data_IF_141959043275
#
_entry.id   IF_141959043275
#
_cell.length_a   1.000
_cell.length_b   1.000
_cell.length_c   1.000
_cell.angle_alpha   90.00
_cell.angle_beta   90.00
_cell.angle_gamma   90.00
#
_symmetry.space_group_name_H-M   'P 1'
#
loop_
_entity.id
_entity.type
_entity.pdbx_description
1 polymer ?
#
# COMPACT_ATOMS: atom_id res chain seq x y z
N UNK A 1 23.26 -37.36 52.90
CA UNK A 1 23.31 -37.59 51.28
C UNK A 1 21.56 -37.21 50.97
N UNK A 2 21.33 -36.02 50.40
CA UNK A 2 19.94 -35.55 50.47
C UNK A 2 19.51 -36.05 49.17
N UNK A 3 18.29 -36.99 48.65
CA UNK A 3 17.89 -37.00 46.86
C UNK A 3 17.03 -36.19 46.98
N UNK A 4 17.10 -35.41 45.71
CA UNK A 4 16.42 -34.35 44.83
C UNK A 4 15.14 -35.36 44.43
N UNK A 5 14.24 -34.95 44.95
CA UNK A 5 12.66 -35.33 44.01
C UNK A 5 12.61 -34.38 42.89
N UNK A 6 12.37 -35.33 41.89
CA UNK A 6 11.98 -34.92 40.81
C UNK A 6 10.84 -34.53 40.41
N UNK A 7 10.53 -32.87 39.91
CA UNK A 7 9.29 -32.52 39.97
C UNK A 7 8.58 -33.15 39.10
N UNK A 8 7.72 -33.43 39.06
CA UNK A 8 6.38 -34.08 37.76
C UNK A 8 5.98 -33.08 37.22
N UNK A 9 6.26 -32.79 35.95
CA UNK A 9 5.71 -31.51 34.62
C UNK A 9 4.46 -32.04 34.22
N UNK A 10 3.02 -31.27 34.80
CA UNK A 10 2.06 -31.31 33.74
C UNK A 10 1.88 -31.43 32.73
N UNK A 11 1.45 -32.26 32.07
CA UNK A 11 0.74 -32.06 30.75
C UNK A 11 0.74 -30.72 29.90
N UNK A 12 1.66 -30.02 29.50
CA UNK A 12 1.03 -29.19 28.24
C UNK A 12 -0.05 -29.34 27.29
N UNK A 13 -1.08 -28.44 27.70
CA UNK A 13 -2.61 -28.32 26.89
C UNK A 13 -1.55 -27.74 25.05
N UNK A 14 -2.09 -28.38 24.33
CA UNK A 14 -1.59 -28.16 22.73
C UNK A 14 -2.33 -27.03 22.07
N UNK A 15 -3.20 -26.57 22.91
CA UNK A 15 -4.33 -25.34 22.60
C UNK A 15 -3.56 -24.09 22.89
N UNK A 16 -3.08 -24.32 24.55
CA UNK A 16 -2.71 -23.15 24.94
C UNK A 16 -2.10 -21.79 24.35
N UNK A 17 -2.62 -20.39 24.42
CA UNK A 17 -2.58 -19.52 23.58
C UNK A 17 -2.16 -18.98 24.71
N UNK A 18 -1.72 -17.33 24.40
CA UNK A 18 -1.66 -16.36 25.54
C UNK A 18 -1.68 -15.17 24.65
N UNK A 19 -2.21 -13.85 24.71
CA UNK A 19 -2.79 -12.79 24.14
C UNK A 19 -1.75 -11.57 24.35
N UNK A 20 -1.02 -10.92 23.51
CA UNK A 20 -0.35 -10.14 23.80
C UNK A 20 -0.74 -8.66 23.23
N UNK A 21 -1.26 -8.22 24.20
CA UNK A 21 -1.84 -6.62 24.58
C UNK A 21 -0.92 -5.53 23.39
N UNK A 22 0.32 -5.61 23.49
CA UNK A 22 1.06 -5.07 22.29
C UNK A 22 0.77 -5.04 21.36
N UNK A 23 0.76 -6.38 20.61
CA UNK A 23 0.31 -6.72 19.16
C UNK A 23 -1.27 -7.09 18.78
N UNK A 24 -2.16 -6.96 19.68
CA UNK A 24 -3.42 -7.34 19.50
C UNK A 24 -3.68 -8.73 19.25
N UNK A 25 -2.74 -9.51 19.48
CA UNK A 25 -2.93 -10.94 18.67
C UNK A 25 -2.69 -11.84 19.85
N UNK A 26 -3.47 -13.00 19.36
CA UNK A 26 -3.54 -14.41 19.99
C UNK A 26 -2.37 -15.43 20.03
N UNK A 27 -0.75 -15.24 20.42
CA UNK A 27 0.23 -16.15 20.43
C UNK A 27 -0.32 -17.31 21.04
N UNK A 28 -0.04 -18.57 20.01
CA UNK A 28 -0.04 -19.55 20.06
C UNK A 28 1.38 -20.76 20.99
N UNK A 29 1.28 -21.09 22.41
CA UNK A 29 1.99 -21.29 23.08
C UNK A 29 2.31 -22.34 23.05
N UNK A 30 1.13 -23.63 22.71
CA UNK A 30 1.14 -25.18 22.35
C UNK A 30 2.71 -25.89 22.66
N UNK A 31 3.44 -26.48 21.73
CA UNK A 31 4.59 -27.20 21.91
C UNK A 31 5.46 -26.64 22.84
N UNK A 32 5.88 -25.51 21.79
CA UNK A 32 6.79 -24.81 21.80
C UNK A 32 6.85 -24.11 23.52
N UNK A 33 5.64 -23.84 23.88
CA UNK A 33 5.95 -23.39 25.24
C UNK A 33 6.22 -22.03 25.49
N UNK A 34 6.94 -21.84 26.51
CA UNK A 34 7.30 -19.88 27.01
C UNK A 34 8.20 -20.03 25.63
N UNK A 35 8.89 -20.87 25.02
CA UNK A 35 10.12 -20.01 23.81
C UNK A 35 9.15 -19.50 22.92
N UNK A 36 8.05 -19.99 22.59
CA UNK A 36 7.32 -19.20 21.18
C UNK A 36 6.69 -17.96 21.51
N UNK A 37 6.37 -17.81 22.96
CA UNK A 37 6.19 -16.31 23.80
C UNK A 37 7.84 -15.67 23.54
N UNK A 38 8.15 -15.73 24.01
CA UNK A 38 9.52 -15.52 24.11
C UNK A 38 10.39 -15.01 22.88
N UNK A 39 9.83 -15.82 21.82
CA UNK A 39 10.43 -15.38 20.30
C UNK A 39 9.15 -14.31 19.90
N UNK A 40 8.12 -14.73 20.17
CA UNK A 40 7.16 -13.48 20.08
C UNK A 40 7.57 -12.06 20.29
N UNK A 41 8.08 -11.82 21.55
CA UNK A 41 8.37 -10.66 22.57
C UNK A 41 9.55 -10.12 21.87
N UNK A 42 10.19 -10.86 21.56
CA UNK A 42 11.80 -10.65 20.86
C UNK A 42 11.83 -10.18 19.53
N UNK A 43 10.49 -10.42 18.52
CA UNK A 43 10.26 -10.13 16.94
C UNK A 43 10.65 -8.89 16.69
N UNK A 44 11.01 -8.28 15.61
CA UNK A 44 10.90 -6.91 15.51
C UNK A 44 9.60 -6.16 15.35
N UNK A 45 8.69 -6.90 14.92
CA UNK A 45 7.27 -6.19 14.54
C UNK A 45 6.96 -6.01 16.41
N UNK A 46 6.88 -6.59 16.96
CA UNK A 46 6.56 -6.83 18.69
C UNK A 46 7.09 -5.61 19.22
N UNK A 47 8.35 -5.27 18.94
CA UNK A 47 9.44 -4.24 19.07
C UNK A 47 9.03 -2.86 18.47
N UNK A 48 8.56 -3.32 17.27
CA UNK A 48 7.91 -1.89 16.60
C UNK A 48 6.62 -1.82 17.16
N UNK A 49 5.61 -1.94 17.55
CA UNK A 49 4.10 -1.84 18.31
C UNK A 49 4.70 -1.89 19.94
N UNK A 50 5.60 -2.23 20.24
CA UNK A 50 5.68 -1.73 21.46
C UNK A 50 6.14 0.28 21.80
N UNK A 51 6.79 0.08 20.93
CA UNK A 51 7.17 1.58 20.86
C UNK A 51 6.73 2.55 20.61
N UNK A 52 5.08 1.93 19.44
CA UNK A 52 4.53 2.41 18.72
C UNK A 52 3.11 3.34 20.26
N UNK A 53 3.23 2.02 21.02
CA UNK A 53 2.20 2.31 22.01
C UNK A 53 2.81 3.02 23.43
N UNK A 54 3.98 3.00 23.42
CA UNK A 54 4.64 3.55 24.18
C UNK A 54 4.66 5.34 23.68
N UNK A 55 4.95 5.48 22.89
CA UNK A 55 4.87 6.76 22.18
C UNK A 55 3.79 7.81 22.81
N UNK A 56 2.18 6.45 22.44
CA UNK A 56 1.17 7.14 22.22
C UNK A 56 0.93 7.42 23.84
N UNK A 57 1.51 6.51 25.10
CA UNK A 57 1.50 6.83 26.49
C UNK A 57 1.98 8.26 27.08
N UNK A 58 2.70 8.85 26.44
CA UNK A 58 3.33 10.14 26.47
C UNK A 58 2.45 11.18 25.82
N UNK A 59 1.49 11.43 25.61
CA UNK A 59 0.61 12.36 24.92
C UNK A 59 -0.84 12.02 26.26
N UNK A 60 -0.67 10.85 26.91
CA UNK A 60 -2.30 10.84 27.43
C UNK A 60 -1.52 11.60 29.08
N UNK A 61 -0.42 11.59 29.15
CA UNK A 61 0.31 12.58 30.38
C UNK A 61 -0.21 13.75 30.42
N UNK A 62 -0.30 14.30 29.30
CA UNK A 62 -0.69 15.82 29.81
C UNK A 62 -2.44 16.13 30.13
N UNK A 63 -2.82 14.84 30.73
CA UNK A 63 -4.33 15.56 30.86
C UNK A 63 -4.24 14.67 32.33
N UNK A 64 -3.34 14.47 33.21
CA UNK A 64 -3.28 14.29 34.44
C UNK A 64 -3.25 15.67 35.05
N UNK A 65 -4.14 15.80 36.15
CA UNK A 65 -3.68 17.33 37.29
C UNK A 65 -2.37 17.25 38.00
N UNK A 66 -2.05 18.00 37.89
CA UNK A 66 -0.90 18.36 38.79
C UNK A 66 -0.70 18.53 40.17
N UNK A 67 -0.35 17.44 40.87
CA UNK A 67 -0.31 17.99 42.14
C UNK A 67 1.32 18.96 42.37
N UNK A 68 1.11 20.02 42.70
CA UNK A 68 2.01 21.29 42.73
C UNK A 68 3.10 20.82 44.12
N UNK A 69 4.18 20.54 43.57
CA UNK A 69 5.23 20.37 44.98
C UNK A 69 6.22 21.79 44.82
N UNK A 70 6.42 22.27 45.95
CA UNK A 70 7.17 23.58 45.77
C UNK A 70 8.68 23.13 45.92
N UNK A 71 9.83 23.31 44.52
CA UNK A 71 10.93 23.58 45.46
C UNK A 71 11.59 24.31 44.48
N UNK A 72 13.03 24.96 45.28
CA UNK A 72 13.21 26.56 44.93
C UNK A 72 14.61 26.45 44.48
N UNK A 73 14.67 27.65 43.56
CA UNK A 73 15.61 27.90 42.81
C UNK A 73 17.57 28.08 43.21
N UNK A 74 18.41 27.96 42.19
CA UNK A 74 19.52 28.41 42.28
C UNK A 74 20.31 29.31 40.67
N UNK A 75 21.09 30.01 40.66
CA UNK A 75 21.64 30.86 39.76
C UNK A 75 23.26 30.75 39.31
N UNK A 76 23.15 30.89 38.02
CA UNK A 76 24.39 31.16 37.57
C UNK A 76 25.39 29.60 37.07
N UNK A 77 26.01 29.86 35.83
CA UNK A 77 26.24 30.76 35.08
C UNK A 77 27.52 30.37 33.57
N UNK A 78 28.60 31.14 33.35
CA UNK A 78 28.32 31.73 31.69
C UNK A 78 28.93 30.70 30.67
N UNK A 79 28.52 31.18 29.29
CA UNK A 79 28.85 30.93 27.66
C UNK A 79 30.41 30.79 27.58
N UNK A 80 30.41 29.38 26.63
CA UNK A 80 31.81 29.45 26.24
C UNK A 80 31.90 29.62 24.47
N UNK A 81 32.70 30.42 23.91
CA UNK A 81 32.59 31.16 22.98
C UNK A 81 33.60 30.26 21.83
N UNK A 82 32.49 29.85 20.51
CA UNK A 82 33.17 29.31 19.70
C UNK A 82 34.88 29.53 18.97
N UNK A 83 35.71 28.74 18.72
CA UNK A 83 36.78 29.03 17.51
C UNK A 83 36.49 28.14 16.47
N UNK A 84 37.07 29.31 15.41
CA UNK A 84 36.84 28.10 13.88
C UNK A 84 38.19 27.37 13.82
N UNK A 85 38.02 25.84 13.17
CA UNK A 85 39.51 25.29 13.03
C UNK A 85 39.46 25.42 11.39
N UNK A 86 40.62 26.04 11.01
CA UNK A 86 41.56 26.11 9.49
C UNK A 86 42.02 24.53 9.30
N UNK A 87 41.65 23.68 8.46
CA UNK A 87 42.38 22.83 8.61
C UNK A 87 42.48 22.36 7.08
N UNK A 88 43.75 22.82 6.42
CA UNK A 88 44.10 22.09 4.95
C UNK A 88 44.46 21.24 4.94
N UNK A 89 44.26 19.90 3.85
CA UNK A 89 44.68 18.80 3.91
C UNK A 89 44.39 18.16 2.41
N UNK A 90 45.46 18.04 1.82
CA UNK A 90 45.75 17.32 0.49
C UNK A 90 45.54 16.20 -0.04
N UNK A 91 45.25 15.59 -1.29
CA UNK A 91 45.26 14.46 -1.52
C UNK A 91 46.40 13.19 -1.72
N UNK A 92 46.05 12.51 -0.74
CA UNK A 92 46.30 11.05 -1.10
C UNK A 92 46.04 10.05 -2.51
N UNK A 93 45.82 9.87 -3.53
CA UNK A 93 45.40 8.63 -4.24
C UNK A 93 45.87 7.29 -3.70
N UNK A 94 44.99 6.25 -3.60
CA UNK A 94 45.74 5.29 -2.92
C UNK A 94 45.32 4.18 -4.31
N UNK A 95 45.90 3.16 -4.61
CA UNK A 95 46.09 2.51 -6.09
C UNK A 95 45.55 1.10 -5.19
N UNK A 96 44.56 1.00 -6.67
CA UNK A 96 43.74 -0.46 -6.35
C UNK A 96 44.74 -1.50 -6.58
N UNK A 97 45.06 -3.15 -5.97
CA UNK A 97 45.45 -3.57 -5.76
C UNK A 97 44.86 -5.05 -6.52
N UNK A 98 45.49 -5.91 -7.00
CA UNK A 98 45.28 -6.95 -8.22
C UNK A 98 44.16 -7.96 -7.37
N UNK A 99 43.11 -8.52 -7.74
CA UNK A 99 42.77 -9.73 -7.16
C UNK A 99 43.18 -11.23 -7.73
N UNK A 100 43.74 -11.93 -7.01
CA UNK A 100 44.05 -13.58 -7.65
C UNK A 100 42.90 -14.24 -7.55
N UNK A 101 42.80 -15.09 -8.86
CA UNK A 101 42.43 -16.13 -9.23
C UNK A 101 41.19 -17.12 -8.39
N UNK A 102 40.29 -17.37 -8.80
CA UNK A 102 39.21 -18.56 -8.97
C UNK A 102 39.68 -19.92 -8.80
N UNK A 103 38.92 -20.53 -7.83
CA UNK A 103 39.19 -22.00 -7.50
C UNK A 103 37.63 -22.49 -7.52
N UNK A 104 37.61 -22.99 -8.53
CA UNK A 104 36.15 -23.81 -8.73
C UNK A 104 35.95 -25.16 -7.78
N UNK A 105 35.00 -25.63 -7.29
CA UNK A 105 34.07 -26.90 -6.33
C UNK A 105 32.86 -26.45 -6.71
N UNK A 106 32.01 -27.55 -6.70
CA UNK A 106 31.36 -28.21 -7.35
C UNK A 106 29.63 -28.20 -7.41
N UNK A 107 29.14 -28.73 -8.83
CA UNK A 107 28.22 -28.64 -9.30
C UNK A 107 27.35 -29.56 -8.38
N UNK A 108 26.60 -29.29 -7.32
CA UNK A 108 24.90 -29.89 -7.31
C UNK A 108 23.43 -29.76 -8.05
N UNK A 109 22.93 -30.18 -9.16
CA UNK A 109 22.00 -30.56 -9.54
C UNK A 109 21.01 -30.57 -8.53
N UNK A 110 19.91 -29.21 -8.35
CA UNK A 110 18.51 -29.35 -7.98
C UNK A 110 18.15 -28.48 -8.44
N UNK A 111 17.53 -28.05 -9.48
CA UNK A 111 16.83 -26.85 -10.23
C UNK A 111 15.29 -27.81 -10.54
N UNK A 112 14.71 -27.35 -9.01
CA UNK A 112 13.07 -26.88 -9.37
C UNK A 112 12.79 -25.83 -8.59
N UNK A 113 13.27 -24.53 -9.50
CA UNK A 113 13.15 -23.29 -9.99
C UNK A 113 11.26 -23.36 -9.48
N UNK A 114 10.90 -22.34 -8.73
CA UNK A 114 9.67 -21.98 -7.91
C UNK A 114 9.27 -20.85 -9.18
N UNK A 115 9.09 -21.14 -10.06
CA UNK A 115 8.20 -20.10 -11.40
C UNK A 115 7.36 -19.38 -11.08
N UNK A 116 6.95 -20.20 -9.90
CA UNK A 116 5.41 -19.20 -9.69
C UNK A 116 5.26 -18.08 -9.12
N UNK A 117 6.22 -18.32 -7.85
CA UNK A 117 6.10 -16.92 -6.76
C UNK A 117 6.31 -15.77 -7.94
N UNK A 118 7.27 -15.66 -8.75
CA UNK A 118 7.85 -14.52 -9.23
C UNK A 118 6.70 -13.88 -10.71
N UNK A 119 5.84 -14.60 -11.13
CA UNK A 119 4.81 -14.50 -12.01
C UNK A 119 3.52 -14.12 -11.08
N UNK A 120 3.36 -14.15 -9.97
CA UNK A 120 2.32 -13.48 -8.84
C UNK A 120 2.37 -12.11 -8.97
N UNK A 121 3.39 -11.65 -8.38
CA UNK A 121 3.78 -10.36 -8.28
C UNK A 121 3.61 -9.70 -9.93
N UNK A 122 3.56 -9.87 -11.04
CA UNK A 122 3.17 -9.29 -11.68
C UNK A 122 1.62 -9.12 -12.11
N UNK A 123 0.94 -9.50 -11.51
CA UNK A 123 -0.09 -9.84 -11.44
C UNK A 123 -1.39 -8.10 -10.86
N UNK A 124 -0.48 -7.84 -10.17
CA UNK A 124 -1.27 -6.62 -8.91
C UNK A 124 -1.32 -5.43 -10.32
N UNK A 125 -2.58 -5.06 -9.98
CA UNK A 125 -2.91 -3.71 -11.06
C UNK A 125 -1.96 -2.43 -10.48
N UNK A 126 -1.90 -1.94 -11.32
CA UNK A 126 -0.51 -0.67 -10.57
C UNK A 126 -1.84 0.54 -9.96
N UNK A 127 -0.96 0.72 -9.26
CA UNK A 127 -1.23 1.93 -7.93
C UNK A 127 -2.10 3.25 -8.57
N UNK A 128 -4.09 2.70 -8.63
CA UNK A 128 -4.31 4.30 -9.48
C UNK A 128 -4.12 5.51 -9.01
N UNK A 129 -3.64 5.92 -7.43
CA UNK A 129 -3.15 7.18 -7.10
C UNK A 129 -2.15 7.46 -7.57
N UNK A 130 -0.96 6.39 -7.61
CA UNK A 130 0.48 6.66 -7.87
C UNK A 130 0.37 7.49 -9.35
N UNK A 131 -0.35 6.71 -10.35
CA UNK A 131 -0.39 6.96 -11.84
C UNK A 131 -1.03 8.42 -12.00
N UNK A 132 -2.14 8.81 -10.91
CA UNK A 132 -2.88 9.84 -10.91
C UNK A 132 -1.57 11.56 -10.13
N UNK A 133 -0.71 10.89 -9.57
CA UNK A 133 0.22 11.56 -8.85
C UNK A 133 1.12 12.14 -10.41
N UNK A 134 1.92 10.81 -10.97
CA UNK A 134 2.91 11.11 -12.21
C UNK A 134 2.13 12.18 -12.88
N UNK A 135 0.82 11.55 -13.60
CA UNK A 135 -0.01 12.19 -14.45
C UNK A 135 -0.24 14.24 -14.08
N UNK A 136 -0.26 14.48 -12.93
CA UNK A 136 -0.76 15.74 -12.05
C UNK A 136 1.07 16.48 -12.13
N UNK A 137 2.25 15.79 -11.97
CA UNK A 137 3.53 15.96 -12.17
C UNK A 137 3.50 16.33 -13.84
N UNK A 138 3.71 15.52 -14.49
CA UNK A 138 3.20 15.45 -16.05
C UNK A 138 2.91 16.94 -16.83
N UNK A 139 1.65 17.36 -16.02
CA UNK A 139 0.52 18.49 -16.69
C UNK A 139 1.48 19.50 -15.82
N UNK A 140 2.17 19.52 -15.09
CA UNK A 140 2.99 20.64 -14.11
C UNK A 140 4.52 20.70 -14.94
N UNK A 141 5.21 19.78 -15.28
CA UNK A 141 6.34 19.91 -16.19
C UNK A 141 6.29 20.48 -17.44
N UNK A 142 5.08 20.07 -18.31
CA UNK A 142 4.37 20.73 -19.55
C UNK A 142 4.15 22.11 -19.41
N UNK A 143 4.04 22.85 -18.14
CA UNK A 143 4.18 24.35 -17.85
C UNK A 143 5.39 25.22 -17.86
N UNK A 144 6.96 24.32 -17.86
CA UNK A 144 7.90 24.55 -17.51
C UNK A 144 8.60 26.02 -18.81
N UNK A 145 8.83 27.12 -18.51
CA UNK A 145 9.26 27.62 -19.79
C UNK A 145 10.26 27.02 -20.40
N UNK A 146 10.57 27.75 -22.06
CA UNK A 146 11.64 27.19 -22.76
C UNK A 146 12.79 27.78 -21.98
N UNK A 147 13.17 28.29 -20.63
CA UNK A 147 14.47 28.89 -20.39
C UNK A 147 15.34 28.27 -19.88
N UNK A 148 14.24 26.89 -19.25
CA UNK A 148 15.09 25.97 -18.19
C UNK A 148 15.13 25.26 -19.65
N UNK A 149 16.83 24.58 -18.98
CA UNK A 149 17.54 23.96 -19.76
C UNK A 149 17.02 22.62 -20.09
N UNK A 150 17.46 21.67 -21.11
CA UNK A 150 17.05 20.32 -21.36
C UNK A 150 18.08 19.57 -20.46
N UNK A 151 17.41 18.41 -19.92
CA UNK A 151 18.96 17.73 -18.87
C UNK A 151 20.09 17.10 -19.93
N UNK A 152 21.05 17.28 -19.02
CA UNK A 152 22.24 16.78 -19.89
C UNK A 152 22.92 15.21 -18.95
N UNK A 153 23.48 14.33 -19.54
CA UNK A 153 23.63 12.86 -19.04
C UNK A 153 24.29 12.75 -17.68
N UNK A 154 25.27 14.51 -17.27
CA UNK A 154 26.22 14.26 -16.08
C UNK A 154 25.38 15.43 -14.77
N UNK A 155 23.94 15.57 -15.05
CA UNK A 155 23.00 15.69 -14.27
C UNK A 155 22.40 14.99 -13.40
N UNK A 156 21.98 15.62 -12.07
CA UNK A 156 21.43 14.62 -11.12
C UNK A 156 20.28 13.76 -11.58
N UNK A 157 19.50 14.19 -12.28
CA UNK A 157 17.96 13.90 -13.14
C UNK A 157 18.35 12.53 -13.81
N UNK A 158 19.38 12.86 -14.53
CA UNK A 158 19.74 11.81 -15.94
C UNK A 158 19.96 10.42 -15.62
N UNK A 159 20.09 10.23 -13.87
CA UNK A 159 20.19 8.87 -13.37
C UNK A 159 18.46 8.52 -13.62
N UNK A 160 17.49 8.94 -14.32
CA UNK A 160 16.00 8.70 -14.07
C UNK A 160 15.80 8.57 -15.56
N UNK A 161 16.59 8.43 -16.77
CA UNK A 161 16.55 8.56 -17.82
C UNK A 161 16.21 6.82 -18.18
N UNK A 162 17.04 5.80 -17.11
CA UNK A 162 16.67 4.43 -17.47
C UNK A 162 15.46 3.90 -17.14
N UNK A 163 15.63 2.42 -17.14
CA UNK A 163 14.40 1.64 -16.99
C UNK A 163 14.59 1.17 -15.40
N UNK A 164 13.67 1.43 -14.61
CA UNK A 164 13.78 0.78 -13.23
C UNK A 164 14.13 -1.09 -13.26
N UNK A 165 13.43 -1.64 -13.70
CA UNK A 165 13.43 -2.29 -14.08
C UNK A 165 15.01 -3.60 -14.15
N UNK A 166 15.80 -2.96 -14.83
CA UNK A 166 17.37 -3.46 -15.15
C UNK A 166 17.80 -2.91 -13.64
N UNK A 167 17.92 -2.02 -12.90
CA UNK A 167 17.90 -1.48 -11.90
C UNK A 167 18.07 -2.45 -10.36
N UNK A 168 16.86 -3.38 -10.10
CA UNK A 168 16.43 -4.20 -9.18
C UNK A 168 17.48 -5.22 -9.22
N UNK A 169 17.97 -5.81 -8.23
CA UNK A 169 19.11 -6.74 -7.86
C UNK A 169 17.61 -8.04 -7.67
N UNK A 170 18.06 -9.44 -8.05
CA UNK A 170 17.46 -10.24 -7.74
C UNK A 170 16.76 -11.02 -6.71
N UNK A 171 17.44 -10.30 -5.38
CA UNK A 171 16.84 -10.29 -3.94
C UNK A 171 16.90 -8.82 -3.54
N UNK A 172 16.91 -8.10 -4.04
CA UNK A 172 16.55 -6.48 -3.80
C UNK A 172 15.20 -6.30 -3.71
N UNK A 173 14.77 -6.10 -2.99
CA UNK A 173 12.95 -5.14 -2.48
C UNK A 173 12.99 -3.89 -3.37
N UNK A 174 12.40 -3.88 -4.23
CA UNK A 174 12.56 -2.94 -5.19
C UNK A 174 11.75 -1.41 -4.53
N UNK A 175 10.97 -1.41 -3.72
CA UNK A 175 10.88 -0.42 -3.07
C UNK A 175 12.38 0.40 -2.30
N UNK A 176 13.00 -0.84 -1.82
CA UNK A 176 14.27 0.04 -1.20
C UNK A 176 15.13 0.63 -2.44
N UNK A 177 15.40 -0.11 -3.51
CA UNK A 177 15.83 0.47 -4.61
C UNK A 177 15.23 1.69 -5.16
N UNK A 178 14.35 1.79 -5.27
CA UNK A 178 13.83 2.77 -5.53
C UNK A 178 13.94 4.15 -4.88
N UNK A 179 13.45 3.75 -3.06
CA UNK A 179 13.45 5.30 -2.21
C UNK A 179 14.83 5.01 -2.29
N UNK A 180 16.16 4.49 -2.40
CA UNK A 180 17.41 5.19 -2.03
C UNK A 180 17.59 6.04 -3.17
N UNK A 181 17.51 5.69 -4.86
CA UNK A 181 17.59 6.23 -6.32
C UNK A 181 16.73 7.86 -5.47
N UNK A 182 15.70 8.17 -5.15
CA UNK A 182 14.77 8.95 -4.43
C UNK A 182 15.64 9.66 -3.83
N UNK A 183 16.14 9.22 -2.72
CA UNK A 183 17.01 9.51 -1.48
C UNK A 183 18.02 10.40 -2.00
N UNK A 184 19.07 9.78 -3.08
CA UNK A 184 20.17 10.35 -3.38
C UNK A 184 20.19 11.27 -4.95
N UNK A 185 19.03 11.05 -5.55
CA UNK A 185 18.65 12.33 -6.07
C UNK A 185 18.17 13.68 -5.33
N UNK A 186 16.91 13.11 -4.95
CA UNK A 186 15.82 14.26 -4.26
C UNK A 186 16.09 14.51 -3.01
N UNK A 187 17.08 13.93 -1.95
CA UNK A 187 17.54 13.88 -0.91
C UNK A 187 16.60 14.85 0.43
N UNK A 188 16.59 14.24 1.11
CA UNK A 188 15.74 14.41 2.54
C UNK A 188 16.25 15.75 2.91
N UNK A 189 17.61 16.00 3.07
CA UNK A 189 18.03 17.74 3.59
C UNK A 189 17.86 18.78 2.12
N UNK A 190 17.64 18.14 0.97
CA UNK A 190 17.34 19.23 -0.16
C UNK A 190 16.43 19.97 0.45
N UNK A 191 15.91 21.08 -0.35
CA UNK A 191 15.20 21.83 -0.09
C UNK A 191 14.56 22.54 -1.53
N UNK A 192 13.62 22.47 -1.46
CA UNK A 192 12.34 22.77 -2.91
C UNK A 192 13.92 23.71 -3.81
N UNK A 193 14.08 24.93 -2.77
CA UNK A 193 14.76 25.96 -3.58
C UNK A 193 16.33 25.28 -3.99
N UNK A 194 16.81 23.86 -3.39
CA UNK A 194 17.97 23.44 -3.73
C UNK A 194 17.52 22.46 -4.89
N UNK A 195 16.64 21.92 -5.04
CA UNK A 195 16.17 21.41 -6.07
C UNK A 195 15.60 21.61 -7.36
N UNK A 196 14.98 23.15 -7.24
CA UNK A 196 14.61 24.01 -8.29
C UNK A 196 15.80 24.28 -9.27
N UNK A 197 17.07 24.85 -8.57
CA UNK A 197 18.35 24.90 -9.30
C UNK A 197 18.65 23.62 -9.94
N UNK A 198 18.25 22.44 -10.11
CA UNK A 198 18.55 21.45 -10.65
C UNK A 198 17.56 20.93 -11.55
N UNK A 199 16.42 21.48 -11.81
CA UNK A 199 15.67 20.82 -12.41
C UNK A 199 15.55 21.38 -14.06
N UNK A 200 15.14 20.11 -14.83
CA UNK A 200 15.62 20.26 -16.16
C UNK A 200 14.45 19.59 -17.10
N UNK A 201 14.18 19.79 -18.73
CA UNK A 201 13.47 19.34 -19.38
C UNK A 201 13.84 18.13 -20.27
N UNK A 202 13.20 17.60 -20.70
CA UNK A 202 12.82 16.38 -21.60
C UNK A 202 13.70 14.95 -21.12
N UNK A 203 13.87 14.43 -21.67
CA UNK A 203 14.20 12.61 -21.04
C UNK A 203 15.09 12.69 -20.07
N UNK A 204 16.30 13.34 -19.87
CA UNK A 204 17.40 13.20 -18.74
C UNK A 204 16.66 14.18 -17.81
N UNK A 205 15.79 14.67 -18.19
CA UNK A 205 14.80 15.84 -16.31
C UNK A 205 13.89 15.25 -15.97
N UNK A 206 13.07 16.21 -15.97
CA UNK A 206 11.82 15.82 -15.65
C UNK A 206 10.98 14.84 -16.01
N UNK A 207 10.76 15.00 -17.45
CA UNK A 207 10.17 13.68 -18.05
C UNK A 207 10.66 12.36 -18.04
N UNK A 208 11.81 12.31 -17.92
CA UNK A 208 12.58 11.14 -17.28
C UNK A 208 12.06 10.34 -16.08
N UNK A 209 11.95 11.26 -14.78
CA UNK A 209 12.15 10.98 -13.42
C UNK A 209 10.50 10.50 -13.57
N UNK A 210 9.38 11.28 -14.40
CA UNK A 210 8.11 10.52 -14.43
C UNK A 210 7.77 9.43 -15.08
N UNK A 211 8.89 9.38 -16.44
CA UNK A 211 8.42 8.21 -17.05
C UNK A 211 9.26 7.19 -16.14
N UNK A 212 10.21 7.14 -15.50
CA UNK A 212 11.01 6.41 -14.07
C UNK A 212 9.89 5.78 -13.22
N UNK A 213 9.24 6.70 -12.51
CA UNK A 213 8.25 6.67 -11.78
C UNK A 213 6.93 5.75 -12.38
N UNK A 214 6.62 6.05 -12.84
CA UNK A 214 5.58 5.14 -13.65
C UNK A 214 5.53 4.14 -14.33
N UNK A 215 7.12 3.62 -14.53
CA UNK A 215 7.44 2.28 -14.53
C UNK A 215 7.49 1.13 -13.23
N UNK A 216 7.98 1.91 -12.29
CA UNK A 216 8.26 1.89 -10.74
C UNK A 216 6.75 1.52 -10.23
N UNK A 217 5.55 2.23 -11.15
CA UNK A 217 4.30 2.26 -10.09
C UNK A 217 3.36 0.49 -10.90
N UNK A 218 3.82 0.59 -11.92
CA UNK A 218 3.21 -0.30 -13.04
C UNK A 218 3.87 -1.99 -12.78
N UNK A 219 4.95 -1.63 -12.88
CA UNK A 219 5.85 -3.17 -12.54
C UNK A 219 7.10 -3.35 -11.81
N UNK A 220 7.02 -2.32 -10.63
CA UNK A 220 7.47 -3.06 -9.56
C UNK A 220 6.46 -2.70 -8.72
N UNK A 221 5.65 -2.60 -8.55
CA UNK A 221 4.42 -2.22 -7.67
C UNK A 221 4.32 -1.59 -6.95
N UNK A 222 4.93 -0.73 -6.93
CA UNK A 222 5.27 0.67 -5.75
C UNK A 222 3.99 0.99 -6.04
N UNK A 223 3.37 1.21 -4.22
CA UNK A 223 2.50 2.11 -3.99
C UNK A 223 2.25 3.49 -3.67
N UNK A 224 1.74 4.43 -4.58
CA UNK A 224 1.55 5.63 -4.92
C UNK A 224 1.81 6.55 -3.54
N UNK A 225 1.43 6.09 -2.46
CA UNK A 225 1.30 6.57 -0.93
C UNK A 225 3.04 6.99 -0.83
N UNK A 226 3.64 5.63 -0.96
CA UNK A 226 5.38 5.73 -0.83
C UNK A 226 5.90 6.97 -1.07
N UNK A 227 5.48 7.31 -2.21
CA UNK A 227 5.68 8.47 -3.61
C UNK A 227 5.73 9.83 -3.35
N UNK A 228 4.30 9.66 -2.93
CA UNK A 228 3.84 11.00 -2.56
C UNK A 228 4.61 12.35 -1.91
N UNK A 229 5.48 11.78 -0.30
CA UNK A 229 6.09 13.01 0.04
C UNK A 229 6.93 13.20 -0.89
N UNK A 230 7.86 12.64 -1.93
CA UNK A 230 8.98 13.12 -2.95
C UNK A 230 7.85 13.92 -4.22
N UNK A 231 7.15 12.98 -4.37
CA UNK A 231 6.51 13.87 -5.59
C UNK A 231 6.07 15.30 -5.23
N UNK A 232 5.29 15.24 -4.38
CA UNK A 232 4.96 16.92 -3.38
C UNK A 232 6.40 18.03 -3.29
N UNK A 233 6.77 17.41 -3.22
CA UNK A 233 8.78 17.93 -2.82
C UNK A 233 9.25 18.55 -4.70
N UNK A 234 9.26 17.75 -5.13
CA UNK A 234 9.29 17.74 -6.81
C UNK A 234 7.63 19.20 -7.44
N UNK A 235 7.03 18.90 -7.22
CA UNK A 235 5.90 19.70 -7.48
C UNK A 235 6.41 21.23 -6.76
N UNK A 236 6.74 21.17 -5.76
CA UNK A 236 7.09 22.68 -5.17
C UNK A 236 8.24 23.15 -5.62
N UNK A 237 9.13 22.30 -5.78
CA UNK A 237 10.50 22.56 -7.04
C UNK A 237 10.12 23.31 -8.10
N UNK A 238 9.19 22.74 -9.05
CA UNK A 238 8.96 22.96 -10.06
C UNK A 238 7.58 24.56 -10.59
N UNK A 239 7.35 24.50 -9.34
CA UNK A 239 6.50 25.76 -9.10
C UNK A 239 7.46 26.90 -8.98
N UNK A 240 8.42 26.87 -8.07
CA UNK A 240 9.75 27.91 -7.69
C UNK A 240 10.09 28.04 -9.42
N UNK A 241 10.03 27.34 -10.30
CA UNK A 241 11.36 27.00 -11.76
C UNK A 241 9.79 27.87 -12.39
N UNK A 242 8.50 28.56 -11.87
CA UNK A 242 7.55 29.00 -12.88
C UNK A 242 6.54 27.74 -13.29
N UNK A 243 6.72 26.91 -13.00
CA UNK A 243 5.51 25.98 -13.79
C UNK A 243 4.57 26.18 -13.36
N UNK A 244 3.60 26.30 -14.22
CA UNK A 244 1.65 26.53 -13.70
C UNK A 244 1.47 25.22 -14.15
N UNK A 245 0.21 24.81 -13.57
CA UNK A 245 -0.93 24.07 -13.76
C UNK A 245 -1.09 24.21 -14.80
N UNK A 246 -1.13 23.62 -15.94
CA UNK A 246 -1.72 23.92 -16.83
C UNK A 246 -3.65 23.17 -16.22
N UNK A 247 -4.34 24.05 -15.61
CA UNK A 247 -5.61 23.41 -15.26
C UNK A 247 -6.04 23.45 -16.98
N UNK A 248 -7.00 22.22 -16.98
CA UNK A 248 -8.00 21.96 -18.02
C UNK A 248 -8.57 23.62 -17.92
N UNK A 249 -8.42 24.20 -18.87
CA UNK A 249 -9.41 25.11 -18.81
C UNK A 249 -11.42 24.66 -18.74
N UNK A 250 -11.58 24.92 -17.89
CA UNK A 250 -13.15 24.41 -17.82
C UNK A 250 -14.09 24.31 -18.99
N UNK A 251 -14.06 23.29 -19.65
CA UNK A 251 -14.28 23.77 -21.05
C UNK A 251 -16.09 24.22 -20.83
N UNK A 252 -16.13 25.19 -21.40
CA UNK A 252 -17.02 26.66 -21.12
C UNK A 252 -17.83 25.77 -22.53
N UNK A 253 -19.02 25.03 -22.38
CA UNK A 253 -19.85 24.67 -22.97
C UNK A 253 -20.14 26.18 -23.82
N UNK A 254 -19.62 26.82 -24.90
CA UNK A 254 -19.78 27.51 -25.34
C UNK A 254 -21.81 27.11 -26.18
N UNK A 255 -22.85 27.22 -25.62
CA UNK A 255 -24.17 27.19 -26.51
C UNK A 255 -24.01 28.16 -27.64
N UNK A 256 -23.76 26.81 -28.70
CA UNK A 256 -23.88 27.48 -29.89
C UNK A 256 -25.40 27.48 -29.89
N UNK A 257 -25.86 28.83 -30.33
CA UNK A 257 -27.12 28.85 -30.68
C UNK A 257 -27.08 28.36 -32.48
N UNK A 258 -27.94 27.05 -32.99
CA UNK A 258 -28.16 27.01 -33.95
C UNK A 258 -28.86 27.90 -35.30
N UNK A 259 -27.94 28.48 -36.10
CA UNK A 259 -28.65 29.20 -37.06
C UNK A 259 -28.23 28.36 -38.27
N UNK A 260 -29.31 27.44 -39.25
CA UNK A 260 -29.03 26.98 -40.12
C UNK A 260 -28.21 27.09 -41.08
N UNK A 261 -27.27 26.24 -41.83
CA UNK A 261 -26.47 26.16 -42.89
C UNK A 261 -26.22 24.79 -43.44
N UNK A 262 -27.16 24.54 -44.40
CA UNK A 262 -26.66 23.35 -44.94
C UNK A 262 -25.41 23.24 -45.60
N UNK A 263 -24.34 22.96 -45.52
CA UNK A 263 -22.91 22.91 -45.70
C UNK A 263 -22.35 21.31 -44.93
N UNK A 264 -21.92 20.71 -46.29
CA UNK A 264 -21.41 19.16 -46.28
C UNK A 264 -20.88 18.56 -45.14
N UNK A 265 -20.90 18.08 -44.53
CA UNK A 265 -20.89 16.94 -43.02
C UNK A 265 -19.22 16.50 -42.91
N UNK A 266 -18.80 17.01 -42.00
CA UNK A 266 -17.60 16.58 -42.26
C UNK A 266 -17.94 15.69 -40.27
N UNK A 267 -17.61 14.95 -40.37
CA UNK A 267 -17.90 13.73 -39.78
C UNK A 267 -16.99 14.26 -38.51
N UNK A 268 -17.39 14.53 -36.81
CA UNK A 268 -16.93 15.12 -35.71
C UNK A 268 -16.31 14.22 -35.44
N UNK A 269 -15.60 13.92 -34.38
CA UNK A 269 -15.52 12.95 -33.24
C UNK A 269 -16.65 12.56 -32.81
N UNK A 270 -16.77 11.01 -33.21
CA UNK A 270 -18.29 10.76 -32.49
C UNK A 270 -18.21 10.75 -31.23
N UNK A 271 -18.61 11.10 -30.57
CA UNK A 271 -18.98 11.25 -28.94
C UNK A 271 -19.21 9.86 -28.80
N UNK A 272 -18.16 9.13 -28.07
CA UNK A 272 -17.28 8.06 -27.66
C UNK A 272 -18.94 7.93 -26.55
N UNK A 273 -19.42 7.35 -26.12
CA UNK A 273 -20.65 7.02 -24.91
C UNK A 273 -20.36 6.16 -23.99
N UNK A 274 -19.98 6.79 -23.13
CA UNK A 274 -19.05 6.09 -21.87
C UNK A 274 -20.54 5.72 -21.30
N UNK A 275 -20.34 4.29 -21.03
CA UNK A 275 -21.10 3.29 -19.97
C UNK A 275 -20.97 3.24 -18.28
N UNK A 276 -22.08 3.70 -18.05
CA UNK A 276 -21.18 3.41 -16.20
C UNK A 276 -21.11 2.50 -15.62
N UNK A 277 -20.10 2.31 -14.81
CA UNK A 277 -19.54 0.73 -14.73
C UNK A 277 -20.50 0.23 -12.85
N UNK A 278 -20.43 -1.07 -13.52
CA UNK A 278 -21.27 -2.07 -13.31
C UNK A 278 -21.36 -2.20 -11.64
N UNK A 279 -19.98 -2.41 -11.04
CA UNK A 279 -18.74 -2.94 -10.47
C UNK A 279 -19.03 -4.53 -10.80
N UNK A 280 -18.32 -5.16 -9.73
CA UNK A 280 -17.43 -6.70 -9.55
C UNK A 280 -18.71 -7.54 -9.06
N UNK A 281 -19.30 -8.04 -9.70
CA UNK A 281 -20.57 -9.26 -9.90
C UNK A 281 -20.01 -10.40 -8.54
N UNK A 282 -20.31 -10.22 -7.97
CA UNK A 282 -19.77 -11.46 -7.05
C UNK A 282 -21.00 -12.57 -7.11
N UNK A 283 -20.29 -13.67 -7.42
CA UNK A 283 -20.92 -14.99 -7.59
C UNK A 283 -22.12 -15.41 -6.19
N UNK A 284 -22.75 -15.83 -6.26
CA UNK A 284 -23.84 -16.33 -5.16
C UNK A 284 -24.07 -18.08 -4.92
N UNK A 285 -23.52 -18.50 -4.23
CA UNK A 285 -23.82 -19.74 -4.22
C UNK A 285 -25.59 -20.35 -4.96
N UNK A 286 -25.55 -21.76 -5.32
CA UNK A 286 -26.98 -21.73 -6.11
C UNK A 286 -28.25 -21.66 -5.18
N UNK A 287 -29.03 -21.40 -5.51
CA UNK A 287 -30.26 -21.83 -4.34
C UNK A 287 -29.97 -20.77 -3.03
N UNK A 288 -29.17 -20.08 -2.43
CA UNK A 288 -28.73 -18.71 -1.61
C UNK A 288 -29.26 -17.42 -2.64
N UNK A 289 -29.59 -16.87 -1.63
CA UNK A 289 -30.33 -15.28 -1.64
C UNK A 289 -29.15 -14.69 -1.08
N UNK A 290 -28.67 -13.11 -1.67
CA UNK A 290 -27.47 -12.69 -1.96
C UNK A 290 -27.67 -11.73 -0.44
N UNK A 291 -28.58 -11.68 -0.13
CA UNK A 291 -28.84 -10.72 1.10
C UNK A 291 -28.50 -11.73 2.63
N UNK A 292 -29.15 -13.04 2.37
CA UNK A 292 -28.42 -13.81 3.24
C UNK A 292 -27.61 -14.66 3.42
N UNK A 293 -26.52 -14.96 2.29
CA UNK A 293 -25.18 -15.48 1.87
C UNK A 293 -24.28 -14.49 2.43
N UNK A 294 -24.70 -12.96 2.14
CA UNK A 294 -23.32 -11.71 2.01
C UNK A 294 -22.97 -11.48 3.54
N UNK A 295 -21.42 -11.46 3.94
CA UNK A 295 -21.37 -10.76 5.32
C UNK A 295 -21.50 -9.39 5.63
N UNK A 296 -22.60 -9.18 5.53
CA UNK A 296 -23.03 -6.99 5.82
C UNK A 296 -22.33 -7.05 7.05
N UNK A 297 -22.24 -7.19 7.71
CA UNK A 297 -21.28 -7.42 8.98
C UNK A 297 -20.08 -6.70 8.96
N UNK A 298 -18.99 -7.20 8.03
CA UNK A 298 -17.90 -6.68 7.64
C UNK A 298 -17.84 -5.35 7.46
N UNK A 299 -19.08 -4.83 6.71
CA UNK A 299 -18.90 -3.56 6.71
C UNK A 299 -19.35 -2.45 7.61
N UNK A 300 -19.39 -2.66 8.97
CA UNK A 300 -20.02 -2.14 10.13
C UNK A 300 -18.30 -1.76 10.96
N UNK A 301 -17.09 -3.40 10.92
CA UNK A 301 -16.63 -3.30 11.69
C UNK A 301 -15.06 -3.15 11.07
N UNK A 302 -14.99 -3.13 9.56
CA UNK A 302 -14.13 -3.16 8.79
C UNK A 302 -13.88 -1.78 7.81
N UNK A 303 -13.27 -0.96 7.61
CA UNK A 303 -12.85 -0.09 6.20
C UNK A 303 -12.57 -1.00 5.13
N UNK A 304 -13.71 -1.29 4.09
CA UNK A 304 -13.28 -2.24 3.12
C UNK A 304 -13.23 -1.00 2.07
N UNK A 305 -12.63 -1.39 1.19
CA UNK A 305 -11.95 -0.95 -0.07
C UNK A 305 -13.25 -1.08 -1.10
N UNK A 306 -14.14 -1.40 -0.74
CA UNK A 306 -15.49 -1.28 -1.71
C UNK A 306 -16.75 -0.92 -0.45
N UNK A 307 -17.82 -1.11 -1.60
CA UNK A 307 -19.20 -0.83 -1.03
C UNK A 307 -20.15 -1.73 -1.95
N UNK A 308 -21.17 -2.17 -1.22
CA UNK A 308 -21.86 -2.95 -1.68
C UNK A 308 -23.66 -2.48 -2.69
N UNK A 309 -24.14 -3.43 -3.62
CA UNK A 309 -24.78 -2.28 -4.24
C UNK A 309 -25.87 -3.94 -4.81
N UNK A 310 -27.26 -4.32 -4.12
CA UNK A 310 -28.03 -5.50 -4.54
C UNK A 310 -28.57 -5.28 -5.81
N UNK A 311 -28.35 -5.91 -6.72
CA UNK A 311 -29.98 -5.32 -7.61
C UNK A 311 -29.87 -7.54 -8.80
N UNK A 312 -31.20 -7.35 -9.20
CA UNK A 312 -31.53 -8.29 -9.80
C UNK A 312 -31.39 -9.49 -9.22
N UNK A 313 -31.48 -9.97 -7.78
CA UNK A 313 -30.87 -10.67 -7.25
C UNK A 313 -29.58 -11.15 -7.21
N UNK A 314 -28.87 -10.29 -7.57
CA UNK A 314 -27.51 -10.44 -7.47
C UNK A 314 -26.74 -9.24 -6.56
N UNK A 315 -25.30 -9.47 -5.97
CA UNK A 315 -24.62 -8.00 -5.87
C UNK A 315 -23.59 -8.11 -5.71
N UNK A 316 -23.30 -6.44 -6.34
CA UNK A 316 -22.60 -6.13 -7.07
C UNK A 316 -21.61 -5.33 -5.76
N UNK A 317 -19.97 -5.13 -6.09
CA UNK A 317 -19.17 -4.71 -5.83
C UNK A 317 -18.43 -3.72 -5.96
N UNK A 318 -18.66 -2.45 -5.92
CA UNK A 318 -17.83 -1.52 -6.24
C UNK A 318 -17.41 -0.73 -5.58
N UNK A 319 -15.58 -0.72 -6.07
CA UNK A 319 -14.78 -0.12 -5.57
C UNK A 319 -14.88 1.41 -5.38
N UNK A 320 -14.32 1.46 -4.30
CA UNK A 320 -14.41 3.08 -3.60
C UNK A 320 -13.42 3.77 -4.50
N UNK A 321 -12.77 3.70 -5.25
CA UNK A 321 -11.49 3.69 -6.06
C UNK A 321 -12.55 3.85 -7.79
N UNK A 322 -13.77 3.49 -7.60
CA UNK A 322 -14.87 3.36 -9.01
C UNK A 322 -14.66 4.81 -9.51
N UNK A 323 -14.27 4.16 -10.96
CA UNK A 323 -13.85 5.48 -12.02
C UNK A 323 -15.16 5.95 -12.79
N UNK A 324 -16.34 5.46 -11.83
CA UNK A 324 -17.72 5.70 -12.63
C UNK A 324 -18.48 5.59 -13.49
N UNK A 325 -17.46 5.69 -14.56
CA UNK A 325 -18.11 5.22 -16.55
C UNK A 325 -16.69 4.21 -16.82
N UNK A 326 -17.47 3.72 -18.03
CA UNK A 326 -16.22 2.50 -18.60
C UNK A 326 -16.34 2.78 -20.22
N UNK A 327 -14.81 2.76 -20.74
CA UNK A 327 -14.77 3.42 -22.56
C UNK A 327 -15.19 2.05 -22.62
N UNK A 328 -16.46 2.04 -23.74
CA UNK A 328 -17.08 0.96 -24.30
C UNK A 328 -15.80 0.15 -25.62
N UNK A 329 -14.73 1.12 -25.86
CA UNK A 329 -13.67 0.10 -26.70
C UNK A 329 -12.51 -0.72 -25.69
N UNK A 330 -12.58 -1.04 -24.97
CA UNK A 330 -11.86 -1.96 -23.66
C UNK A 330 -12.73 -3.60 -24.29
N UNK A 331 -11.94 -4.22 -25.33
CA UNK A 331 -12.58 -5.32 -25.53
C UNK A 331 -11.45 -6.30 -24.68
N UNK A 332 -11.89 -7.27 -23.91
CA UNK A 332 -11.28 -8.22 -22.93
C UNK A 332 -10.28 -9.19 -24.03
N UNK A 333 -9.70 -9.86 -23.85
CA UNK A 333 -8.55 -11.20 -24.41
C UNK A 333 -9.55 -11.83 -25.18
N UNK A 334 -10.78 -11.80 -25.25
CA UNK A 334 -12.00 -13.09 -25.78
C UNK A 334 -12.61 -11.93 -26.65
N UNK A 335 -12.52 -10.81 -26.83
CA UNK A 335 -13.64 -9.69 -27.24
C UNK A 335 -14.89 -9.70 -26.70
N UNK A 336 -14.83 -10.21 -25.35
CA UNK A 336 -16.16 -9.54 -24.96
C UNK A 336 -15.76 -7.91 -24.13
N UNK A 337 -17.31 -7.23 -24.20
CA UNK A 337 -17.01 -6.17 -23.77
C UNK A 337 -16.64 -6.01 -22.16
N UNK A 338 -16.37 -5.10 -21.57
CA UNK A 338 -16.04 -5.07 -19.89
C UNK A 338 -17.48 -3.99 -19.68
N UNK A 339 -18.05 -4.23 -18.90
CA UNK A 339 -19.12 -3.54 -18.30
C UNK A 339 -18.81 -2.95 -17.02
N UNK A 340 -17.51 -3.19 -16.34
CA UNK A 340 -16.69 -2.87 -15.13
C UNK A 340 -15.45 -2.08 -15.16
N UNK A 341 -15.34 -1.11 -14.76
CA UNK A 341 -14.03 -0.29 -14.72
C UNK A 341 -13.17 -1.09 -13.84
N UNK A 342 -11.66 -1.01 -14.16
CA UNK A 342 -10.58 -1.64 -14.10
C UNK A 342 -10.47 -1.77 -12.13
N UNK A 343 -11.06 -0.91 -11.37
CA UNK A 343 -10.72 -0.83 -10.17
C UNK A 343 -11.68 -1.78 -9.00
N UNK A 344 -13.09 -1.67 -9.86
CA UNK A 344 -14.00 -2.18 -9.66
C UNK A 344 -13.55 -4.14 -10.35
N UNK A 345 -13.28 -4.68 -10.92
CA UNK A 345 -12.62 -5.62 -11.61
C UNK A 345 -11.64 -5.92 -10.93
N UNK A 346 -10.32 -5.33 -10.29
CA UNK A 346 -9.48 -5.48 -9.52
C UNK A 346 -10.31 -6.65 -7.96
N UNK A 347 -11.38 -6.01 -7.81
CA UNK A 347 -11.74 -6.79 -6.54
C UNK A 347 -11.98 -7.86 -6.33
N UNK A 348 -12.01 -9.02 -7.78
CA UNK A 348 -11.81 -10.23 -7.60
C UNK A 348 -10.51 -10.66 -7.34
N UNK A 349 -9.45 -10.26 -6.80
CA UNK A 349 -8.18 -10.63 -6.82
C UNK A 349 -8.09 -10.18 -5.05
N UNK A 350 -9.35 -9.28 -4.67
CA UNK A 350 -8.72 -8.61 -3.47
C UNK A 350 -8.90 -10.09 -2.34
N UNK A 351 -7.83 -10.28 -0.86
CA UNK A 351 -7.95 -11.24 -0.01
C UNK A 351 -8.89 -11.33 0.47
N UNK A 352 -10.06 -9.88 1.11
CA UNK A 352 -10.65 -10.63 2.05
C UNK A 352 -11.63 -10.65 0.71
N UNK A 353 -12.54 -10.32 -0.35
CA UNK A 353 -13.28 -10.97 -0.90
C UNK A 353 -13.15 -12.24 -1.38
N UNK A 354 -12.06 -12.97 -1.80
CA UNK A 354 -11.85 -14.56 -1.97
C UNK A 354 -12.23 -15.24 -0.33
N UNK A 355 -11.74 -14.46 0.75
CA UNK A 355 -12.14 -14.94 1.97
C UNK A 355 -13.50 -14.88 2.09
N UNK A 356 -14.27 -14.07 1.93
CA UNK A 356 -15.70 -13.68 1.73
C UNK A 356 -16.80 -15.32 0.61
N UNK A 357 -16.04 -15.50 -0.35
CA UNK A 357 -16.13 -16.18 -1.17
C UNK A 357 -16.43 -17.69 -0.97
N UNK A 358 -14.75 -17.80 -0.24
CA UNK A 358 -14.48 -19.39 0.47
C UNK A 358 -15.57 -19.20 1.60
N UNK A 359 -15.93 -18.84 2.35
CA UNK A 359 -17.03 -18.85 3.30
C UNK A 359 -18.31 -18.75 3.41
N UNK A 360 -19.24 -18.38 2.24
CA UNK A 360 -20.40 -18.33 1.49
C UNK A 360 -20.42 -19.97 0.76
N UNK A 361 -19.26 -20.54 0.50
CA UNK A 361 -19.10 -21.74 -0.32
C UNK A 361 -19.32 -22.72 0.92
N UNK A 362 -18.10 -23.13 1.68
CA UNK A 362 -18.01 -23.66 2.62
C UNK A 362 -18.55 -23.55 4.12
N UNK A 363 -19.41 -22.65 3.83
CA UNK A 363 -19.75 -22.44 5.65
C UNK A 363 -18.63 -21.38 6.15
N UNK A 364 -19.00 -21.10 7.36
CA UNK A 364 -17.96 -20.35 8.49
C UNK A 364 -17.54 -21.19 9.86
N UNK A 365 -16.42 -21.01 10.05
CA UNK A 365 -16.16 -21.61 10.94
C UNK A 365 -16.38 -21.43 12.38
N UNK A 366 -16.81 -22.13 13.39
CA UNK A 366 -17.41 -21.90 14.91
C UNK A 366 -17.20 -20.48 15.50
N UNK A 367 -15.65 -20.86 15.54
CA UNK A 367 -14.84 -20.01 16.30
C UNK A 367 -14.49 -18.67 15.29
N UNK A 368 -15.29 -18.16 14.54
CA UNK A 368 -14.87 -16.97 13.72
C UNK A 368 -15.57 -15.71 14.36
N UNK A 369 -14.64 -14.56 13.87
CA UNK A 369 -15.41 -13.39 14.55
C UNK A 369 -17.23 -13.33 13.49
N UNK A 370 -18.01 -12.77 14.48
CA UNK A 370 -19.07 -12.58 14.06
C UNK A 370 -19.60 -11.40 12.81
N UNK A 371 -18.84 -10.54 12.44
CA UNK A 371 -18.73 -9.41 11.44
C UNK A 371 -18.81 -10.95 10.25
N UNK A 372 -18.08 -11.93 10.08
CA UNK A 372 -17.89 -13.01 8.99
C UNK A 372 -19.18 -13.83 8.89
N UNK A 373 -20.30 -13.51 10.19
CA UNK A 373 -21.24 -14.55 9.48
C UNK A 373 -22.24 -13.64 8.65
N UNK A 374 -23.05 -14.64 7.98
CA UNK A 374 -23.90 -14.07 6.80
C UNK A 374 -25.59 -14.33 7.62
N UNK A 375 -26.12 -13.41 7.25
CA UNK A 375 -27.66 -13.65 7.87
C UNK A 375 -28.14 -15.26 8.10
N UNK A 376 -27.97 -16.09 7.30
CA UNK A 376 -28.49 -17.42 7.06
C UNK A 376 -27.31 -17.81 8.69
N UNK A 377 -26.09 -17.72 8.41
CA UNK A 377 -25.04 -18.55 9.11
C UNK A 377 -25.73 -17.84 11.16
N UNK A 378 -26.13 -16.71 11.17
CA UNK A 378 -26.48 -15.87 12.37
C UNK A 378 -27.86 -16.68 12.32
N UNK A 379 -28.99 -16.78 11.74
CA UNK A 379 -30.14 -16.99 12.31
C UNK A 379 -29.78 -18.87 12.58
N UNK A 380 -28.77 -19.70 11.72
CA UNK A 380 -28.73 -21.07 12.18
C UNK A 380 -27.91 -21.24 13.51
N UNK A 381 -26.96 -20.11 13.89
CA UNK A 381 -26.14 -20.21 15.26
C UNK A 381 -27.17 -20.22 16.48
N UNK A 382 -28.19 -19.32 16.30
CA UNK A 382 -28.92 -18.87 17.29
C UNK A 382 -30.41 -19.72 17.37
N UNK A 383 -30.57 -20.55 16.35
CA UNK A 383 -31.35 -22.31 16.45
C UNK A 383 -30.73 -22.98 17.19
N UNK A 384 -29.04 -22.95 17.00
CA UNK A 384 -28.75 -24.19 17.99
C UNK A 384 -28.17 -23.46 19.35
N UNK A 385 -28.06 -22.54 19.80
CA UNK A 385 -28.27 -21.91 21.05
C UNK A 385 -29.34 -22.18 21.72
N UNK A 386 -30.60 -22.07 21.37
CA UNK A 386 -32.18 -22.27 21.60
C UNK A 386 -32.76 -23.67 21.93
N UNK A 387 -31.93 -24.40 21.47
CA UNK A 387 -31.85 -25.90 21.50
C UNK A 387 -31.25 -26.86 22.49
N UNK A 388 -30.21 -26.38 22.90
CA UNK A 388 -28.86 -26.55 23.88
C UNK A 388 -29.78 -25.87 24.93
N UNK A 389 -30.53 -24.37 25.11
CA UNK A 389 -31.14 -24.18 26.20
C UNK A 389 -32.07 -24.98 27.13
N UNK A 390 -32.99 -25.29 25.98
CA UNK A 390 -34.22 -26.84 26.04
C UNK A 390 -33.92 -27.59 26.80
N UNK A 391 -32.50 -28.25 26.03
CA UNK A 391 -32.18 -29.56 26.62
C UNK A 391 -31.55 -29.32 27.98
N UNK A 392 -30.97 -28.37 28.17
CA UNK A 392 -30.02 -28.27 29.44
C UNK A 392 -31.36 -27.94 30.70
N UNK A 393 -32.87 -27.47 30.55
CA UNK A 393 -33.71 -27.63 31.32
C UNK A 393 -34.80 -28.99 31.79
N UNK A 394 -34.54 -29.91 30.67
CA UNK A 394 -35.18 -30.90 30.79
C UNK A 394 -34.57 -31.72 31.73
N UNK A 395 -33.46 -31.99 32.21
CA UNK A 395 -32.42 -32.58 33.87
C UNK A 395 -32.64 -32.14 34.82
N UNK A 396 -33.54 -31.28 35.31
CA UNK A 396 -34.44 -30.54 36.61
C UNK A 396 -35.55 -31.02 36.67
N UNK A 397 -35.89 -31.96 36.47
CA UNK A 397 -37.35 -32.46 36.94
C UNK A 397 -37.27 -33.92 37.64
#
# INVERSE_FOLDING_TARGET
>A
MSKKKAKVSQPTDVNASRNCTSCNQDVNIGLGGEANWKAHTESLEHRKNTSAVQNNRMLTSFFQPKSVSMQSVAVAGPAKAWQPVTGTGEAQIAKLSAAPASKQLPSCNDNVIDIEARELANTSAPCGYGLQLIQDLRNLAKGLAPSIPVGASDELLSRFGGDPRQEVEEDQDPWEMVNQALDNALGYEKTPEDLARCMRRGSLGIDGLCNWLEISIRFLGIQGVLLEPRIEKVIKSLQICGAKAIVPEPVNHIAVKSRGSLVASKRGPENLACQPCSGYKLEIPSGQSPYGCYPFGLHTRYTLPWTCVVHDDAIYLVSKSCQKNVSMNVLDRHGKQHTTCFDCRHLENNEQIMGVRKRMHNGVHENSNHPFFSYFQLVETMKRLKGHNNRGRMFCL
#
